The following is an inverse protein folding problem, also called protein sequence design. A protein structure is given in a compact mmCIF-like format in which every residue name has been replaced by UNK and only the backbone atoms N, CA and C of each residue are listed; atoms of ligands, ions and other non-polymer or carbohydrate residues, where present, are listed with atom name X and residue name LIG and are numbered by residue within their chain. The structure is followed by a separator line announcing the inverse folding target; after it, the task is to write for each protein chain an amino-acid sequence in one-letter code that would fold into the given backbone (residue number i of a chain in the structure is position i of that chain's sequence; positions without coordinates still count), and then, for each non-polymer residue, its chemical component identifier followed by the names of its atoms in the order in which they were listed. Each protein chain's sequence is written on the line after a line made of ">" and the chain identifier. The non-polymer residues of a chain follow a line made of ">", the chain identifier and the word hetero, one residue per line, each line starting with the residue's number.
data_IF_971123575216
#
_entry.id   IF_971123575216
#
_cell.length_a   1.000
_cell.length_b   1.000
_cell.length_c   1.000
_cell.angle_alpha   90.00
_cell.angle_beta   90.00
_cell.angle_gamma   90.00
#
_symmetry.space_group_name_H-M   'P 1'
#
loop_
_entity.id
_entity.type
_entity.pdbx_description
1 polymer ?
#
# COMPACT_ATOMS: atom_id res chain seq x y z
N UNK A 1 2.96 9.44 13.95
CA UNK A 1 3.43 9.58 15.59
C UNK A 1 4.29 8.76 16.16
N UNK A 2 5.05 9.05 16.97
CA UNK A 2 5.55 8.21 18.38
C UNK A 2 4.46 7.07 18.81
N UNK A 3 4.98 6.02 19.36
CA UNK A 3 3.84 5.35 20.37
C UNK A 3 4.06 6.00 21.87
N UNK A 4 4.74 6.90 21.82
CA UNK A 4 4.26 7.49 23.26
C UNK A 4 3.65 8.77 23.05
N UNK A 5 3.12 9.45 21.85
CA UNK A 5 2.45 10.66 21.90
C UNK A 5 3.35 12.00 21.68
N UNK A 6 4.58 12.22 21.96
CA UNK A 6 5.33 12.82 22.30
C UNK A 6 5.99 13.69 21.08
N UNK A 7 5.94 12.90 19.69
CA UNK A 7 6.55 13.06 18.40
C UNK A 7 5.74 13.46 17.34
N UNK A 8 5.02 14.59 16.94
CA UNK A 8 4.39 14.23 15.68
C UNK A 8 4.93 14.39 14.49
N UNK A 9 4.25 13.37 13.15
CA UNK A 9 5.57 13.42 11.70
C UNK A 9 4.43 13.76 10.83
N UNK A 10 4.64 15.05 10.44
CA UNK A 10 3.74 15.12 8.69
C UNK A 10 4.80 15.91 7.19
N UNK A 11 4.43 15.26 6.43
CA UNK A 11 4.52 15.32 5.11
C UNK A 11 4.36 16.00 4.31
N UNK A 12 4.88 17.07 3.46
CA UNK A 12 4.18 17.48 2.07
C UNK A 12 4.84 16.63 0.44
N UNK A 13 4.43 16.28 -0.17
CA UNK A 13 5.32 15.39 -1.34
C UNK A 13 6.66 15.70 -1.15
N UNK A 14 7.46 16.39 -1.20
CA UNK A 14 8.75 16.66 -1.29
C UNK A 14 9.87 16.28 0.16
N UNK A 15 8.77 16.89 1.05
CA UNK A 15 9.76 16.82 2.82
C UNK A 15 8.73 16.16 3.45
N UNK A 16 9.62 15.40 4.74
CA UNK A 16 8.48 14.96 5.45
C UNK A 16 9.22 15.66 7.07
N UNK A 17 8.94 15.95 8.07
CA UNK A 17 8.39 16.90 9.15
C UNK A 17 8.51 16.21 10.40
N UNK A 18 9.15 17.26 11.38
CA UNK A 18 9.06 16.65 13.24
C UNK A 18 8.63 17.62 14.11
N UNK A 19 7.98 17.37 14.75
CA UNK A 19 7.13 18.46 15.95
C UNK A 19 7.36 17.80 17.42
N UNK A 20 7.94 18.59 18.51
CA UNK A 20 7.37 18.23 19.40
C UNK A 20 5.79 18.42 19.98
N UNK A 21 5.14 17.12 20.00
CA UNK A 21 3.37 17.07 20.59
C UNK A 21 3.13 16.93 21.80
N UNK A 22 2.33 17.80 22.10
CA UNK A 22 1.76 18.06 23.34
C UNK A 22 -0.18 16.93 23.28
N UNK A 23 0.24 15.90 23.50
CA UNK A 23 -1.43 15.51 23.54
C UNK A 23 -2.73 15.60 24.23
N UNK A 24 -2.03 16.62 25.77
CA UNK A 24 -3.38 17.00 26.78
C UNK A 24 -3.56 18.48 26.01
N UNK A 25 -2.64 19.19 25.09
CA UNK A 25 -2.94 20.11 24.82
C UNK A 25 -3.50 20.51 22.76
N UNK A 26 -3.00 19.36 22.29
CA UNK A 26 -3.12 19.01 21.15
C UNK A 26 -1.90 19.94 20.41
N UNK A 27 -0.95 20.77 21.05
CA UNK A 27 -0.24 21.83 20.40
C UNK A 27 1.36 21.33 19.79
N UNK A 28 1.54 21.48 18.91
CA UNK A 28 2.56 20.99 17.94
C UNK A 28 3.69 22.56 17.76
N UNK A 29 4.75 22.24 18.82
CA UNK A 29 6.30 23.26 19.08
C UNK A 29 6.90 22.53 17.86
N UNK A 30 7.82 23.43 17.90
CA UNK A 30 9.54 22.82 17.50
C UNK A 30 9.82 21.93 16.33
N UNK A 31 8.94 22.92 15.53
CA UNK A 31 9.41 21.83 13.79
C UNK A 31 10.37 21.87 13.06
N UNK A 32 11.25 20.58 13.09
CA UNK A 32 12.03 20.06 12.36
C UNK A 32 12.02 19.25 11.07
N UNK A 33 12.74 20.18 10.12
CA UNK A 33 12.82 18.93 8.74
C UNK A 33 13.70 18.17 9.16
N UNK A 34 12.84 16.78 8.14
CA UNK A 34 13.99 15.48 8.89
C UNK A 34 14.37 15.01 7.21
N UNK A 35 13.62 14.41 6.58
CA UNK A 35 14.07 13.93 5.38
C UNK A 35 13.01 14.90 4.00
N UNK A 36 13.99 15.13 3.38
CA UNK A 36 13.89 16.54 2.40
C UNK A 36 14.27 15.58 0.68
N UNK A 37 14.00 15.75 -0.55
CA UNK A 37 14.40 15.17 -1.74
C UNK A 37 13.69 14.58 -2.08
N UNK A 38 12.32 14.19 -1.53
CA UNK A 38 11.35 12.32 -1.81
C UNK A 38 11.21 13.11 -3.31
N UNK A 39 11.15 12.36 -4.41
CA UNK A 39 10.94 12.65 -5.60
C UNK A 39 9.73 13.02 -5.94
N UNK A 40 9.05 13.52 -6.70
CA UNK A 40 8.12 14.37 -7.60
C UNK A 40 7.22 13.45 -8.79
N UNK A 41 6.55 13.83 -8.67
CA UNK A 41 5.63 13.32 -10.35
C UNK A 41 4.15 12.45 -9.71
N UNK A 42 3.77 12.11 -10.44
CA UNK A 42 1.96 11.37 -10.70
C UNK A 42 1.89 10.88 -9.33
N UNK A 43 2.75 10.13 -8.60
CA UNK A 43 1.92 9.76 -7.01
C UNK A 43 2.45 10.74 -6.10
N UNK A 44 1.51 11.44 -5.69
CA UNK A 44 2.21 12.89 -4.05
C UNK A 44 2.10 12.40 -2.81
N UNK A 45 1.82 11.63 -2.18
CA UNK A 45 0.95 11.05 -1.25
C UNK A 45 2.42 10.59 -0.71
N UNK A 46 3.18 10.83 1.08
CA UNK A 46 4.11 10.29 0.89
C UNK A 46 3.98 9.87 2.60
N UNK A 47 3.19 8.23 3.00
CA UNK A 47 2.81 7.74 3.95
C UNK A 47 3.79 7.66 4.94
N UNK A 48 3.17 7.62 6.11
CA UNK A 48 4.47 7.90 7.25
C UNK A 48 4.20 6.83 8.44
N UNK A 49 4.86 6.05 8.98
CA UNK A 49 4.94 5.02 9.81
C UNK A 49 5.56 4.98 11.06
N UNK A 50 6.08 4.99 12.13
CA UNK A 50 6.15 4.85 13.09
C UNK A 50 5.95 3.59 14.04
N UNK A 51 6.73 2.16 13.50
CA UNK A 51 6.52 0.65 13.97
C UNK A 51 6.21 0.70 15.42
N UNK A 52 5.47 0.32 15.81
CA UNK A 52 5.42 -0.03 17.48
C UNK A 52 6.56 -1.41 18.05
N UNK A 53 6.89 -1.71 17.09
CA UNK A 53 8.29 -2.91 17.83
C UNK A 53 9.58 -2.21 17.11
N UNK A 54 9.27 -0.92 16.48
CA UNK A 54 10.93 -0.45 16.75
C UNK A 54 10.41 1.21 16.25
N UNK A 55 10.03 1.51 17.24
CA UNK A 55 9.71 2.98 18.04
C UNK A 55 10.74 4.37 17.12
N UNK A 56 12.46 3.60 16.98
CA UNK A 56 13.00 4.96 16.16
C UNK A 56 13.26 5.03 15.08
N UNK A 57 12.34 3.91 14.13
CA UNK A 57 12.40 4.17 12.85
C UNK A 57 10.92 4.84 12.30
N UNK A 58 11.00 5.69 11.40
CA UNK A 58 10.24 6.24 10.61
C UNK A 58 10.21 5.90 9.19
N UNK A 59 9.30 4.90 8.73
CA UNK A 59 9.15 4.49 7.49
C UNK A 59 8.88 5.73 6.62
N UNK A 60 9.00 5.53 5.44
CA UNK A 60 8.51 6.93 4.24
C UNK A 60 7.95 5.73 2.76
N UNK A 61 6.81 5.88 2.94
CA UNK A 61 6.66 5.31 1.01
C UNK A 61 6.58 6.40 0.04
N UNK A 62 7.13 6.49 -0.72
CA UNK A 62 7.06 7.06 -1.70
C UNK A 62 6.57 6.25 -3.31
N UNK A 63 5.85 7.02 -4.21
CA UNK A 63 5.40 6.03 -5.35
C UNK A 63 5.75 6.60 -6.57
N UNK A 64 5.43 6.12 -7.45
CA UNK A 64 5.87 6.23 -9.40
C UNK A 64 5.39 8.08 -9.60
N UNK A 65 6.47 8.07 -10.64
CA UNK A 65 5.76 9.27 -11.42
C UNK A 65 5.36 9.19 -12.48
N UNK A 66 4.37 8.89 -12.67
CA UNK A 66 3.16 8.05 -13.22
C UNK A 66 2.87 6.80 -13.29
N UNK A 67 2.07 6.36 -14.28
CA UNK A 67 1.62 5.35 -14.24
C UNK A 67 2.84 3.97 -14.71
N UNK A 68 3.47 3.78 -15.51
CA UNK A 68 4.61 3.12 -15.69
C UNK A 68 6.20 3.80 -15.59
N UNK A 69 6.77 3.53 -14.93
CA UNK A 69 7.92 4.46 -14.46
C UNK A 69 9.04 3.52 -14.34
N UNK A 70 9.29 3.62 -15.74
CA UNK A 70 10.55 2.67 -16.24
C UNK A 70 11.91 2.94 -15.60
N UNK A 71 12.36 4.13 -14.31
CA UNK A 71 12.94 4.69 -14.05
C UNK A 71 13.43 3.64 -12.57
N UNK A 72 11.81 3.11 -12.16
CA UNK A 72 11.65 2.66 -10.90
C UNK A 72 12.15 1.35 -11.20
N UNK A 73 12.91 1.00 -12.31
CA UNK A 73 14.22 -0.25 -12.99
C UNK A 73 14.95 -0.39 -11.65
N UNK A 74 15.40 0.83 -11.80
CA UNK A 74 16.67 1.49 -10.48
C UNK A 74 16.13 1.89 -9.49
N UNK A 75 16.36 1.18 -8.06
CA UNK A 75 16.44 1.66 -6.86
C UNK A 75 16.88 3.12 -5.78
N UNK A 76 17.85 3.30 -7.02
CA UNK A 76 18.33 4.84 -6.51
C UNK A 76 17.62 5.77 -6.92
N UNK A 77 16.57 5.73 -7.76
CA UNK A 77 16.22 7.04 -8.35
C UNK A 77 14.67 6.85 -7.10
N UNK A 78 14.50 6.47 -6.31
CA UNK A 78 13.99 6.87 -5.09
C UNK A 78 12.60 6.96 -5.12
N UNK A 79 11.81 6.22 -5.98
CA UNK A 79 10.33 5.99 -6.40
C UNK A 79 10.11 4.60 -6.32
N UNK A 80 8.93 4.58 -6.04
CA UNK A 80 7.94 3.03 -5.88
C UNK A 80 8.58 2.13 -4.70
N UNK A 81 8.91 2.62 -3.76
CA UNK A 81 9.75 2.46 -2.67
C UNK A 81 9.49 2.68 -1.05
N UNK A 82 9.71 1.84 0.00
CA UNK A 82 8.86 2.08 1.13
C UNK A 82 10.97 2.23 1.99
N UNK A 83 11.18 3.13 2.66
CA UNK A 83 12.75 3.36 3.02
C UNK A 83 12.28 3.89 4.87
N UNK A 84 13.26 3.33 5.46
CA UNK A 84 13.58 3.40 6.94
C UNK A 84 14.44 4.47 6.97
N UNK A 85 14.24 4.84 8.64
CA UNK A 85 14.95 6.35 8.73
C UNK A 85 15.28 6.54 10.36
N UNK A 86 16.23 6.42 10.82
CA UNK A 86 16.26 6.50 12.33
C UNK A 86 15.96 8.06 12.78
N UNK A 87 14.88 8.32 12.87
CA UNK A 87 14.15 9.62 13.32
C UNK A 87 14.64 10.26 14.14
N UNK A 88 15.79 10.34 15.39
CA UNK A 88 15.96 11.24 16.31
C UNK A 88 17.38 11.47 15.53
N UNK A 89 17.88 11.06 14.96
CA UNK A 89 19.80 11.32 14.40
C UNK A 89 18.67 12.74 13.25
N UNK A 90 17.72 12.49 12.75
CA UNK A 90 17.40 13.68 11.65
C UNK A 90 16.98 14.88 12.41
N UNK A 91 16.25 14.81 13.89
CA UNK A 91 16.33 16.51 14.29
C UNK A 91 17.08 17.42 14.35
N UNK A 92 18.33 16.99 13.96
CA UNK A 92 19.90 18.12 13.99
C UNK A 92 20.17 17.76 12.54
N UNK A 93 20.32 16.62 12.01
CA UNK A 93 20.44 16.64 10.42
C UNK A 93 19.86 16.19 9.92
N UNK A 94 19.04 16.84 8.76
CA UNK A 94 18.18 16.16 7.69
C UNK A 94 18.84 15.51 6.49
N UNK A 95 18.72 14.59 5.73
CA UNK A 95 19.10 14.14 4.66
C UNK A 95 18.35 14.09 3.88
N UNK A 96 18.58 13.73 2.01
CA UNK A 96 17.82 13.60 1.25
C UNK A 96 16.67 12.07 1.44
N UNK A 97 15.69 11.56 0.97
CA UNK A 97 15.07 10.43 0.90
C UNK A 97 15.89 9.44 0.29
N UNK A 98 16.86 9.72 -0.41
CA UNK A 98 17.76 8.63 -1.25
C UNK A 98 18.92 8.20 -0.53
N UNK A 99 19.53 9.08 0.75
CA UNK A 99 20.63 8.97 1.03
C UNK A 99 20.30 8.01 2.52
N UNK A 100 19.21 7.27 2.92
CA UNK A 100 19.00 6.43 3.77
C UNK A 100 19.16 4.97 2.77
N UNK A 101 20.05 4.03 3.72
CA UNK A 101 20.33 2.95 3.53
C UNK A 101 19.22 1.51 3.62
N UNK A 102 18.30 1.79 4.64
CA UNK A 102 17.03 0.96 4.95
C UNK A 102 16.15 0.99 4.04
N UNK A 103 16.04 -0.38 3.48
CA UNK A 103 15.49 -0.42 2.38
C UNK A 103 14.31 -1.37 2.92
N UNK A 104 13.09 -1.22 3.10
CA UNK A 104 11.90 -1.96 3.26
C UNK A 104 11.05 -2.33 2.36
N UNK A 105 11.72 -2.03 0.94
CA UNK A 105 11.18 -3.05 -0.32
C UNK A 105 10.75 -1.48 -1.50
N UNK A 106 10.77 -2.49 -3.10
CA UNK A 106 11.18 -1.59 -3.87
C UNK A 106 10.44 -1.86 -4.95
N UNK A 107 9.84 -1.80 -5.81
CA UNK A 107 9.03 -1.76 -7.16
C UNK A 107 8.13 -2.32 -6.89
N UNK A 108 7.53 -1.28 -5.82
CA UNK A 108 5.83 -1.01 -5.22
C UNK A 108 5.29 0.65 -5.90
N UNK A 109 4.61 0.34 -6.94
CA UNK A 109 4.05 1.08 -7.59
C UNK A 109 3.52 2.44 -6.97
N UNK A 110 2.65 1.99 -6.15
CA UNK A 110 2.27 3.34 -5.03
C UNK A 110 1.87 2.70 -3.85
N UNK A 111 1.96 2.23 -3.29
CA UNK A 111 2.25 1.24 -2.10
C UNK A 111 1.77 2.60 -0.84
N UNK A 112 0.74 3.52 -0.56
CA UNK A 112 -0.27 4.25 0.29
C UNK A 112 -0.16 3.57 1.68
N UNK A 113 -0.75 2.54 2.10
CA UNK A 113 -1.04 1.96 3.21
C UNK A 113 0.25 1.34 3.67
N UNK A 114 0.76 1.67 4.67
CA UNK A 114 1.73 0.87 5.27
C UNK A 114 1.32 0.52 6.93
N UNK A 115 1.87 -0.79 7.37
CA UNK A 115 1.42 -0.99 9.37
C UNK A 115 2.42 -2.00 9.26
N UNK A 116 2.96 -2.06 11.00
CA UNK A 116 3.33 -2.88 11.15
C UNK A 116 2.02 -3.79 12.32
N UNK A 117 2.31 -5.29 12.32
CA UNK A 117 1.16 -6.23 12.88
C UNK A 117 1.65 -6.10 14.34
N UNK A 118 1.06 -6.56 15.26
CA UNK A 118 1.47 -6.83 16.57
C UNK A 118 2.70 -7.61 16.56
N UNK A 119 3.48 -8.06 16.02
CA UNK A 119 4.29 -8.83 16.16
C UNK A 119 5.85 -8.21 15.26
N UNK A 120 6.09 -6.47 15.23
CA UNK A 120 6.45 -6.17 13.87
C UNK A 120 6.82 -6.24 12.76
N UNK A 121 5.58 -7.20 11.87
CA UNK A 121 5.71 -7.43 10.77
C UNK A 121 5.18 -6.48 9.94
N UNK A 122 5.92 -5.97 8.88
CA UNK A 122 5.57 -4.70 8.08
C UNK A 122 4.51 -5.46 7.04
N UNK A 123 3.69 -4.80 6.65
CA UNK A 123 2.82 -4.83 5.52
C UNK A 123 2.49 -3.73 4.77
N UNK A 124 2.27 -3.84 3.09
CA UNK A 124 1.74 -2.59 2.50
C UNK A 124 0.40 -3.05 1.67
N UNK A 125 -0.09 -2.25 1.50
CA UNK A 125 -1.35 -2.19 0.28
C UNK A 125 -1.18 -1.14 -1.00
N UNK A 126 -1.28 -2.09 -2.45
CA UNK A 126 -0.20 -1.40 -3.04
C UNK A 126 -1.57 -1.31 -4.41
N UNK A 127 -1.42 -0.23 -5.12
CA UNK A 127 -2.22 0.69 -6.26
C UNK A 127 -1.70 0.08 -7.17
N UNK A 128 -1.70 -0.42 -7.97
CA UNK A 128 -1.30 -1.45 -9.26
C UNK A 128 -1.80 -0.43 -10.39
N UNK A 129 -0.92 -1.14 -11.56
CA UNK A 129 -1.35 0.05 -12.95
C UNK A 129 -2.46 0.08 -13.67
N UNK A 130 -2.94 1.13 -14.36
CA UNK A 130 -3.63 1.41 -14.74
C UNK A 130 -3.64 1.03 -16.39
N UNK A 131 -4.70 0.84 -17.09
CA UNK A 131 -4.77 0.66 -18.50
C UNK A 131 -3.99 -0.07 -18.76
N UNK A 132 -3.83 -1.14 -18.37
CA UNK A 132 -2.70 -1.77 -19.10
C UNK A 132 -2.66 -2.93 -20.09
N UNK A 133 -2.13 -3.45 -20.69
CA UNK A 133 -2.45 -4.00 -22.06
C UNK A 133 -1.23 -5.06 -21.92
N UNK A 134 -1.75 -6.46 -22.38
CA UNK A 134 -0.73 -7.42 -22.54
C UNK A 134 -0.35 -7.76 -23.74
N UNK A 135 0.67 -7.79 -24.26
CA UNK A 135 1.40 -8.80 -25.45
C UNK A 135 1.15 -10.22 -25.95
N UNK A 136 0.38 -10.32 -26.59
CA UNK A 136 0.26 -11.66 -26.73
C UNK A 136 1.48 -12.50 -28.24
N UNK A 137 1.88 -13.00 -27.78
CA UNK A 137 3.23 -13.75 -28.39
C UNK A 137 2.69 -14.19 -29.51
N UNK A 138 1.23 -15.29 -29.21
CA UNK A 138 1.00 -16.06 -30.87
C UNK A 138 0.56 -15.21 -32.24
N UNK A 139 -0.44 -13.98 -31.69
CA UNK A 139 -0.39 -13.58 -32.27
C UNK A 139 0.21 -11.86 -32.26
N UNK A 140 1.03 -11.00 -32.18
CA UNK A 140 1.19 -10.40 -31.73
C UNK A 140 1.23 -8.83 -32.23
N UNK A 141 -0.55 -8.82 -30.95
CA UNK A 141 -1.36 -8.19 -30.39
C UNK A 141 -1.41 -7.35 -29.29
N UNK A 142 -1.37 -6.14 -29.26
CA UNK A 142 -1.29 -5.21 -27.77
C UNK A 142 -2.79 -5.84 -26.45
N UNK A 143 -3.43 -6.92 -26.17
CA UNK A 143 -4.46 -7.52 -25.97
C UNK A 143 -5.02 -6.24 -24.42
N UNK A 144 -5.66 -5.41 -24.55
CA UNK A 144 -6.65 -4.92 -23.06
C UNK A 144 -6.92 -5.55 -22.51
N UNK A 145 -6.27 -5.87 -21.14
CA UNK A 145 -6.55 -6.52 -20.21
C UNK A 145 -7.19 -5.69 -18.65
N UNK A 146 -7.05 -4.64 -19.03
CA UNK A 146 -7.21 -3.48 -17.53
C UNK A 146 -8.44 -3.84 -16.69
N UNK A 147 -9.42 -4.29 -17.57
CA UNK A 147 -10.69 -3.86 -16.53
C UNK A 147 -10.60 -4.78 -15.30
N UNK A 148 -9.71 -5.94 -14.96
CA UNK A 148 -9.73 -6.94 -14.26
C UNK A 148 -8.15 -7.64 -13.79
N UNK A 149 -7.38 -6.78 -14.64
CA UNK A 149 -6.13 -6.94 -13.94
C UNK A 149 -5.52 -5.58 -14.09
N UNK A 150 -4.24 -5.19 -13.17
CA UNK A 150 -3.93 -6.29 -12.75
C UNK A 150 -4.45 -6.22 -11.38
N UNK A 151 -3.99 -6.86 -10.51
CA UNK A 151 -4.84 -7.24 -8.68
C UNK A 151 -4.06 -6.40 -8.18
N UNK A 152 -4.92 -5.31 -7.14
CA UNK A 152 -4.55 -4.40 -6.20
C UNK A 152 -3.69 -5.33 -4.89
N UNK A 153 -2.59 -5.46 -4.07
CA UNK A 153 -1.89 -6.25 -3.46
C UNK A 153 -2.16 -6.00 -1.96
N UNK A 154 -1.99 -7.05 -1.45
CA UNK A 154 -1.19 -6.83 0.17
C UNK A 154 0.18 -7.88 -0.18
N UNK A 155 1.07 -6.71 0.49
CA UNK A 155 2.38 -7.18 0.44
C UNK A 155 3.66 -7.25 1.63
N UNK A 156 4.04 -8.07 1.49
CA UNK A 156 4.64 -8.58 3.22
C UNK A 156 5.86 -7.79 2.81
N UNK A 157 6.82 -7.63 3.91
CA UNK A 157 8.01 -6.83 3.54
C UNK A 157 8.84 -7.44 5.33
N UNK A 158 8.29 -8.48 6.02
CA UNK A 158 9.55 -9.13 6.92
C UNK A 158 9.32 -7.88 8.26
N UNK A 159 10.25 -8.30 8.96
CA UNK A 159 10.30 -7.54 10.71
C UNK A 159 10.73 -5.83 10.43
N UNK A 160 10.17 -5.36 11.03
CA UNK A 160 10.33 -3.43 11.29
C UNK A 160 12.03 -3.23 11.92
N UNK A 161 12.25 -4.75 12.80
CA UNK A 161 13.25 -4.77 14.09
C UNK A 161 14.68 -5.00 12.81
N UNK A 162 14.50 -5.52 11.82
CA UNK A 162 15.95 -6.54 11.06
C UNK A 162 15.46 -4.78 9.86
N UNK A 163 16.91 -3.99 10.18
CA UNK A 163 16.76 -2.72 9.62
C UNK A 163 18.33 -2.75 8.31
N UNK A 164 18.87 -4.10 8.44
CA UNK A 164 19.71 -4.72 8.10
C UNK A 164 19.77 -5.14 6.63
N UNK A 165 18.67 -6.21 6.38
CA UNK A 165 18.76 -6.68 5.61
C UNK A 165 18.28 -6.17 4.06
N UNK A 166 18.51 -6.01 3.22
CA UNK A 166 17.56 -5.62 2.07
C UNK A 166 16.53 -5.98 1.45
N UNK A 167 15.33 -5.58 1.44
CA UNK A 167 14.27 -6.03 0.75
C UNK A 167 14.28 -5.94 -0.85
N UNK A 168 13.76 -6.80 -1.22
CA UNK A 168 13.56 -7.28 -2.61
C UNK A 168 12.50 -6.19 -3.85
N UNK A 169 12.52 -6.78 -4.50
CA UNK A 169 12.09 -5.77 -5.28
C UNK A 169 10.35 -6.70 -6.05
N UNK A 170 9.32 -5.70 -5.81
CA UNK A 170 7.67 -6.28 -5.90
C UNK A 170 7.36 -6.29 -7.20
N UNK A 171 7.91 -6.07 -8.34
CA UNK A 171 7.56 -6.40 -9.65
C UNK A 171 7.30 -5.00 -10.54
N UNK A 172 7.13 -4.27 -10.17
CA UNK A 172 6.76 -2.86 -10.67
C UNK A 172 8.27 -2.57 -11.60
N UNK A 173 8.10 -1.81 -12.81
CA UNK A 173 6.93 -1.28 -13.62
C UNK A 173 7.07 -2.37 -14.50
N UNK A 174 7.64 -3.67 -14.10
CA UNK A 174 7.52 -4.83 -15.46
C UNK A 174 6.47 -6.12 -14.94
N UNK A 175 6.38 -6.60 -13.95
CA UNK A 175 6.10 -7.28 -13.41
C UNK A 175 4.34 -7.05 -12.62
N UNK A 176 3.29 -7.68 -12.89
CA UNK A 176 2.13 -7.12 -12.06
C UNK A 176 1.62 -8.96 -11.33
N UNK A 177 0.78 -8.66 -10.23
CA UNK A 177 -0.20 -9.61 -10.15
C UNK A 177 -1.52 -10.34 -10.85
N UNK A 178 -1.61 -11.24 -11.58
CA UNK A 178 -2.48 -11.28 -12.09
C UNK A 178 -4.19 -11.60 -10.91
N UNK A 179 -5.34 -10.76 -11.50
CA UNK A 179 -6.43 -11.27 -10.67
C UNK A 179 -7.43 -11.93 -11.50
N UNK A 180 -7.40 -11.48 -12.76
CA UNK A 180 -8.29 -12.32 -13.60
C UNK A 180 -7.37 -13.34 -14.66
N UNK A 181 -7.61 -14.65 -14.45
CA UNK A 181 -6.40 -15.14 -15.56
C UNK A 181 -6.67 -15.82 -16.94
N UNK A 182 -7.92 -14.82 -17.70
CA UNK A 182 -7.94 -14.63 -19.24
C UNK A 182 -6.80 -13.72 -19.72
N UNK A 183 -5.82 -13.73 -19.73
CA UNK A 183 -4.65 -13.04 -20.00
C UNK A 183 -4.36 -14.42 -21.48
N UNK A 184 -3.61 -12.87 -22.14
CA UNK A 184 -3.01 -13.67 -23.53
C UNK A 184 -1.46 -14.60 -22.96
N UNK A 185 -1.85 -15.74 -23.22
CA UNK A 185 -0.45 -16.43 -23.16
C UNK A 185 -0.46 -17.15 -21.76
N UNK A 186 -0.96 -17.25 -21.06
CA UNK A 186 -1.19 -17.19 -19.69
C UNK A 186 -1.93 -18.56 -19.02
N UNK A 187 -1.38 -19.25 -17.91
CA UNK A 187 -1.66 -20.54 -17.59
C UNK A 187 -1.82 -20.45 -16.21
N UNK A 188 -1.23 -19.78 -15.43
CA UNK A 188 -0.72 -19.53 -14.03
C UNK A 188 -2.14 -19.21 -13.51
N UNK A 189 -2.26 -19.37 -11.36
CA UNK A 189 -3.25 -18.91 -11.17
C UNK A 189 -3.09 -17.37 -10.47
N UNK A 190 -4.53 -17.13 -9.90
CA UNK A 190 -4.50 -15.28 -9.94
C UNK A 190 -3.69 -15.50 -8.58
N UNK A 191 -2.71 -14.12 -8.20
CA UNK A 191 -1.96 -13.93 -7.22
C UNK A 191 -0.41 -13.73 -8.35
N UNK A 192 -0.07 -15.21 -9.11
CA UNK A 192 0.77 -15.12 -9.51
C UNK A 192 1.72 -13.38 -10.59
N UNK A 193 2.39 -13.32 -10.19
CA UNK A 193 2.86 -12.33 -10.97
C UNK A 193 3.29 -12.61 -12.62
N UNK A 194 2.85 -11.68 -13.91
CA UNK A 194 3.30 -11.76 -15.20
C UNK A 194 3.30 -10.82 -15.68
N UNK A 195 3.69 -10.70 -16.84
CA UNK A 195 4.67 -9.59 -17.41
C UNK A 195 3.83 -9.05 -18.53
N UNK A 196 3.63 -7.51 -18.59
CA UNK A 196 3.28 -6.79 -19.64
C UNK A 196 3.16 -7.92 -21.18
N UNK A 197 4.92 -8.12 -21.30
CA UNK A 197 5.27 -8.11 -22.52
C UNK A 197 6.32 -9.51 -22.28
N UNK A 198 6.23 -10.47 -22.36
CA UNK A 198 6.14 -11.83 -21.94
C UNK A 198 7.82 -12.27 -23.09
N UNK A 199 7.74 -10.85 -24.14
CA UNK A 199 8.70 -11.04 -24.89
C UNK A 199 10.10 -10.44 -24.43
N UNK A 200 10.19 -9.86 -23.60
CA UNK A 200 11.03 -8.55 -23.02
C UNK A 200 11.53 -9.53 -21.72
N UNK A 201 10.61 -9.71 -20.30
CA UNK A 201 10.27 -10.85 -19.81
C UNK A 201 9.78 -11.55 -19.13
N UNK A 202 9.67 -12.53 -19.61
CA UNK A 202 8.83 -14.18 -19.71
C UNK A 202 8.23 -13.63 -17.73
N UNK A 203 6.72 -14.77 -18.05
CA UNK A 203 6.35 -15.05 -16.79
C UNK A 203 7.03 -15.91 -15.81
N UNK A 204 8.00 -16.55 -15.88
CA UNK A 204 8.97 -17.22 -15.00
C UNK A 204 9.44 -16.46 -14.62
N UNK A 205 10.35 -15.74 -15.15
CA UNK A 205 11.46 -14.26 -14.57
C UNK A 205 10.50 -13.53 -13.58
N UNK A 206 9.20 -13.34 -13.97
CA UNK A 206 8.20 -12.58 -13.18
C UNK A 206 8.36 -13.50 -11.66
N UNK A 207 7.76 -14.89 -11.77
CA UNK A 207 7.92 -15.21 -11.01
C UNK A 207 8.83 -15.78 -10.00
N UNK A 208 10.17 -15.93 -10.35
CA UNK A 208 11.65 -16.72 -10.13
C UNK A 208 11.96 -15.44 -9.28
N UNK A 209 12.29 -14.25 -10.07
CA UNK A 209 12.80 -12.87 -9.28
C UNK A 209 12.38 -11.57 -8.86
N UNK A 210 11.08 -11.59 -8.48
CA UNK A 210 10.61 -10.62 -7.83
C UNK A 210 9.35 -11.66 -6.91
N UNK A 211 8.95 -10.57 -6.10
CA UNK A 211 8.49 -10.92 -4.74
C UNK A 211 7.50 -10.52 -4.89
N UNK A 212 6.20 -12.16 -5.07
CA UNK A 212 5.00 -12.06 -4.43
C UNK A 212 4.14 -11.74 -3.70
N UNK A 213 2.46 -11.06 -4.46
CA UNK A 213 2.04 -10.60 -3.36
C UNK A 213 1.94 -11.63 -1.91
N UNK A 214 1.02 -11.50 -0.93
CA UNK A 214 0.36 -12.34 0.18
C UNK A 214 -0.85 -12.75 0.05
N UNK A 215 -1.50 -11.68 -0.83
CA UNK A 215 -3.03 -11.82 -1.08
C UNK A 215 -3.26 -10.84 -2.33
N UNK A 216 -3.99 -10.57 -3.23
CA UNK A 216 -4.78 -10.23 -4.35
C UNK A 216 -6.42 -9.38 -3.86
N UNK A 217 -6.39 -8.16 -4.65
CA UNK A 217 -8.02 -7.75 -4.59
C UNK A 217 -8.54 -7.45 -5.94
N UNK A 218 -9.44 -7.22 -6.30
CA UNK A 218 -9.83 -6.93 -7.30
C UNK A 218 -9.52 -5.54 -7.80
N UNK A 219 -9.35 -5.78 -9.36
CA UNK A 219 -8.12 -4.27 -9.67
C UNK A 219 -8.54 -3.42 -10.02
N UNK A 220 -8.16 -2.29 -9.61
CA UNK A 220 -8.62 -0.93 -8.99
C UNK A 220 -9.45 -1.05 -7.67
N UNK A 221 -9.31 -1.68 -6.95
CA UNK A 221 -9.73 -0.89 -5.84
C UNK A 221 -9.30 0.09 -4.95
N UNK A 222 -8.38 0.76 -5.02
CA UNK A 222 -7.68 1.18 -4.79
C UNK A 222 -7.08 1.28 -2.87
N UNK A 223 -6.81 0.42 -2.58
CA UNK A 223 -6.15 0.05 -0.98
C UNK A 223 -5.42 1.64 -0.54
N UNK A 224 -5.92 1.89 0.22
CA UNK A 224 -5.38 3.88 0.91
C UNK A 224 -4.64 3.21 2.15
N UNK A 225 -4.93 2.46 3.06
CA UNK A 225 -4.57 2.26 4.56
C UNK A 225 -5.06 0.60 4.69
N UNK A 226 -3.89 0.60 5.56
CA UNK A 226 -4.32 -0.90 6.33
C UNK A 226 -3.80 -1.00 8.09
N UNK A 227 -5.19 -1.70 8.70
CA UNK A 227 -4.42 -1.34 10.59
C UNK A 227 -4.94 -3.10 10.95
N UNK A 228 -4.21 -3.29 11.74
CA UNK A 228 -4.03 -4.61 12.74
C UNK A 228 -5.40 -4.11 14.22
N UNK A 229 -6.56 -5.25 13.89
CA UNK A 229 -7.17 -5.52 15.44
C UNK A 229 -6.22 -5.91 16.45
N UNK A 230 -7.07 -6.22 17.50
CA UNK A 230 -6.63 -6.50 18.84
C UNK A 230 -6.04 -7.99 18.49
N UNK A 231 -7.29 -8.79 17.26
CA UNK A 231 -7.13 -10.08 17.46
C UNK A 231 -5.85 -10.69 15.96
N UNK A 232 -5.41 -9.41 15.32
CA UNK A 232 -4.58 -9.77 14.42
C UNK A 232 -5.21 -9.44 13.25
N UNK A 233 -6.14 -9.20 12.81
CA UNK A 233 -7.06 -9.30 11.38
C UNK A 233 -6.79 -7.93 10.72
N UNK A 234 -6.39 -8.02 9.68
CA UNK A 234 -6.21 -6.69 9.26
C UNK A 234 -7.63 -6.03 8.76
N UNK A 235 -7.01 -4.92 8.29
CA UNK A 235 -8.51 -4.24 7.88
C UNK A 235 -8.02 -3.16 7.03
N UNK A 236 -8.88 -3.01 5.82
CA UNK A 236 -8.12 -2.39 4.49
C UNK A 236 -9.31 -1.24 3.66
N UNK A 237 -8.92 -0.24 3.35
CA UNK A 237 -9.95 0.74 3.01
C UNK A 237 -9.45 0.39 1.27
N UNK A 238 -10.82 0.34 0.41
CA UNK A 238 -10.57 0.52 -0.86
C UNK A 238 -11.37 1.61 -1.36
N UNK A 239 -10.65 2.78 -1.43
CA UNK A 239 -10.96 3.96 -2.08
C UNK A 239 -12.05 4.14 -3.05
N UNK A 240 -11.64 3.03 -3.92
CA UNK A 240 -12.76 2.75 -5.54
C UNK A 240 -11.79 3.43 -6.66
N UNK A 241 -12.37 2.51 -7.61
CA UNK A 241 -12.03 2.89 -8.75
C UNK A 241 -12.77 3.99 -9.55
N UNK A 242 -11.11 4.49 -10.56
CA UNK A 242 -12.03 5.72 -11.78
C UNK A 242 -11.44 4.78 -13.07
N UNK A 243 -10.41 3.51 -12.55
CA UNK A 243 -10.16 2.81 -14.45
C UNK A 243 -10.69 1.43 -14.02
N UNK A 244 -12.08 1.21 -14.44
CA UNK A 244 -12.69 0.37 -14.45
C UNK A 244 -14.43 0.27 -14.82
N UNK A 245 -14.96 -0.27 -15.90
CA UNK A 245 -16.41 -0.22 -15.98
C UNK A 245 -16.75 -1.85 -15.88
N UNK A 246 -17.54 -2.09 -14.82
CA UNK A 246 -18.61 -1.27 -13.88
C UNK A 246 -17.72 -0.79 -12.84
N UNK A 247 -17.85 0.65 -11.84
CA UNK A 247 -16.48 0.56 -10.40
C UNK A 247 -16.28 -0.47 -9.43
N UNK A 248 -15.78 -0.35 -9.09
CA UNK A 248 -15.62 -1.07 -7.86
C UNK A 248 -14.98 -0.56 -6.77
N UNK A 249 -14.25 -1.82 -5.62
CA UNK A 249 -13.70 -0.96 -4.49
C UNK A 249 -14.88 -0.05 -3.49
N UNK A 250 -15.08 1.51 -2.77
CA UNK A 250 -15.82 1.76 -2.53
C UNK A 250 -16.28 1.20 -1.13
N UNK A 251 -15.60 0.62 0.11
CA UNK A 251 -15.61 -0.65 0.66
C UNK A 251 -14.55 -0.19 1.63
N UNK A 252 -14.93 -0.46 3.21
CA UNK A 252 -14.14 -0.85 4.23
C UNK A 252 -13.97 -2.67 4.39
N UNK A 253 -13.03 -3.54 4.12
CA UNK A 253 -12.86 -5.09 3.90
C UNK A 253 -12.00 -5.52 5.13
N UNK A 254 -12.07 -6.34 6.05
CA UNK A 254 -11.77 -7.33 6.64
C UNK A 254 -10.74 -8.33 6.51
N UNK A 255 -9.52 -8.43 6.62
CA UNK A 255 -8.73 -9.88 5.75
C UNK A 255 -8.33 -10.75 7.28
N UNK A 256 -8.41 -12.40 6.97
CA UNK A 256 -8.18 -13.24 8.21
C UNK A 256 -7.02 -13.59 8.52
N UNK A 257 -6.43 -13.19 9.62
CA UNK A 257 -4.84 -13.23 10.09
C UNK A 257 -4.80 -14.69 10.28
N UNK A 258 -3.51 -15.49 10.50
CA UNK A 258 -3.45 -16.53 11.54
C UNK A 258 -2.33 -15.95 12.05
N UNK A 259 -2.75 -16.09 13.77
CA UNK A 259 -2.27 -14.93 14.67
C UNK A 259 -0.81 -16.12 15.05
N UNK A 260 -0.53 -17.37 15.01
CA UNK A 260 0.86 -17.75 14.70
C UNK A 260 2.02 -16.99 13.87
N UNK A 261 1.61 -17.23 12.47
CA UNK A 261 2.69 -17.04 11.57
C UNK A 261 2.44 -15.42 10.67
N UNK A 262 1.31 -14.76 11.20
CA UNK A 262 1.04 -13.37 11.40
C UNK A 262 0.91 -13.18 9.27
N UNK A 263 -0.01 -14.16 8.70
CA UNK A 263 -0.15 -14.35 7.24
C UNK A 263 -1.79 -14.16 7.50
N UNK A 264 -1.97 -13.85 5.90
CA UNK A 264 -3.17 -14.30 5.80
C UNK A 264 -3.67 -15.88 5.85
N UNK A 265 -4.75 -15.83 6.41
CA UNK A 265 -5.48 -17.60 6.65
C UNK A 265 -5.52 -17.78 4.71
N UNK A 266 -6.15 -17.02 3.93
CA UNK A 266 -6.31 -17.14 2.61
C UNK A 266 -4.82 -17.17 1.82
N UNK A 267 -5.13 -18.21 1.09
CA UNK A 267 -3.90 -18.26 -0.14
C UNK A 267 -3.61 -16.86 -0.99
N UNK A 268 -2.42 -16.70 -1.22
CA UNK A 268 -2.64 -15.75 -2.28
C UNK A 268 -3.41 -15.38 -4.15
N UNK A 269 -3.37 -16.90 -4.28
CA UNK A 269 -4.42 -17.41 -5.21
C UNK A 269 -6.03 -16.97 -4.75
N UNK A 270 -6.32 -16.52 -3.66
CA UNK A 270 -7.80 -16.52 -3.32
C UNK A 270 -8.49 -15.51 -3.72
N UNK A 271 -9.42 -15.56 -4.53
CA UNK A 271 -10.54 -14.09 -4.72
C UNK A 271 -11.51 -13.94 -3.58
N UNK A 272 -11.54 -14.70 -2.86
CA UNK A 272 -12.84 -14.62 -1.65
C UNK A 272 -11.72 -14.70 -0.16
N UNK A 273 -10.23 -14.14 -0.29
CA UNK A 273 -9.81 -13.75 1.18
C UNK A 273 -10.37 -12.45 2.28
N UNK A 274 -11.15 -11.96 1.86
CA UNK A 274 -11.86 -10.95 2.72
C UNK A 274 -13.00 -10.85 2.62
N UNK A 275 -13.61 -9.90 3.67
CA UNK A 275 -15.08 -9.85 4.08
C UNK A 275 -14.97 -8.31 3.97
N UNK A 276 -16.65 -7.99 2.75
CA UNK A 276 -16.77 -6.68 3.29
C UNK A 276 -17.70 -6.41 4.62
N UNK A 277 -17.04 -5.29 5.32
CA UNK A 277 -17.65 -4.59 6.22
C UNK A 277 -18.71 -3.76 6.29
N UNK A 278 -18.11 -2.83 5.39
CA UNK A 278 -18.75 -1.64 5.08
C UNK A 278 -18.76 -0.97 3.43
N UNK A 279 -19.95 -0.80 3.03
CA UNK A 279 -20.07 -0.80 1.57
C UNK A 279 -21.27 0.59 1.13
N UNK A 280 -20.88 0.81 0.15
CA UNK A 280 -21.78 1.42 -0.72
C UNK A 280 -23.03 0.89 -1.23
N UNK A 281 -24.13 1.32 -1.07
CA UNK A 281 -25.31 0.27 -1.71
C UNK A 281 -25.30 -0.12 -3.01
N UNK A 282 -24.95 1.23 -4.20
CA UNK A 282 -24.83 0.61 -5.05
C UNK A 282 -23.68 1.38 -5.72
N UNK A 283 -22.49 0.51 -6.01
CA UNK A 283 -21.18 0.98 -6.61
C UNK A 283 -20.85 1.17 -7.74
N UNK A 284 -22.37 0.76 -9.02
CA UNK A 284 -22.62 1.56 -9.98
C UNK A 284 -22.72 2.65 -9.94
N UNK A 285 -23.46 3.67 -8.98
CA UNK A 285 -23.78 4.78 -9.00
C UNK A 285 -22.19 5.34 -8.85
N UNK A 286 -21.12 4.93 -7.96
CA UNK A 286 -19.82 5.22 -7.35
C UNK A 286 -19.23 6.04 -8.00
N UNK A 287 -19.12 5.60 -9.74
CA UNK A 287 -18.63 6.71 -10.85
C UNK A 287 -18.73 8.17 -10.36
N UNK A 288 -19.59 8.76 -9.98
CA UNK A 288 -19.96 10.23 -10.43
C UNK A 288 -19.63 10.76 -8.92
N UNK A 289 -19.01 11.55 -8.94
CA UNK A 289 -18.32 12.52 -7.80
C UNK A 289 -19.58 12.99 -6.48
N UNK A 290 -18.72 12.46 -5.25
CA UNK A 290 -19.87 12.39 -4.26
C UNK A 290 -20.96 11.67 -3.90
N UNK A 291 -21.17 10.82 -4.60
CA UNK A 291 -22.74 9.95 -4.85
C UNK A 291 -21.61 8.99 -3.52
N UNK A 292 -20.68 8.42 -3.14
CA UNK A 292 -20.53 7.47 -2.49
C UNK A 292 -19.36 7.89 -1.30
N UNK A 293 -19.36 7.45 -0.11
CA UNK A 293 -18.12 7.46 0.46
C UNK A 293 -16.47 6.56 -0.08
N UNK A 294 -15.19 7.06 -0.03
CA UNK A 294 -14.11 6.54 -0.66
C UNK A 294 -13.21 6.81 0.61
N UNK A 295 -13.01 5.54 1.62
CA UNK A 295 -12.21 4.75 2.25
C UNK A 295 -10.76 5.65 2.10
N UNK A 296 -10.62 6.13 2.96
CA UNK A 296 -9.15 6.40 3.10
C UNK A 296 -8.48 6.19 4.10
N UNK A 297 -8.24 6.61 6.06
CA UNK A 297 -7.67 6.43 6.46
C UNK A 297 -8.06 5.63 7.74
N UNK A 298 -7.45 5.00 8.23
CA UNK A 298 -8.09 3.99 10.12
C UNK A 298 -7.87 4.55 10.71
N UNK A 299 -7.85 4.41 12.04
CA UNK A 299 -7.45 4.35 12.97
C UNK A 299 -8.34 3.54 14.06
N UNK A 300 -7.30 2.72 15.02
CA UNK A 300 -8.18 1.68 15.76
C UNK A 300 -7.78 2.51 17.06
N UNK A 301 -8.92 2.56 17.91
CA UNK A 301 -9.35 3.17 18.98
C UNK A 301 -9.01 2.21 20.12
N UNK A 302 -8.81 2.62 21.55
CA UNK A 302 -8.32 1.47 22.89
C UNK A 302 -9.59 0.80 23.01
N UNK A 303 -11.04 0.80 22.75
CA UNK A 303 -12.20 -0.11 22.94
C UNK A 303 -12.44 -1.14 21.81
N UNK A 304 -11.41 -0.87 20.79
CA UNK A 304 -11.32 -1.81 19.74
C UNK A 304 -12.31 -1.35 18.66
N UNK A 305 -12.75 -0.34 18.33
CA UNK A 305 -13.77 0.49 17.39
C UNK A 305 -12.42 1.13 16.53
N UNK A 306 -13.11 1.37 15.08
CA UNK A 306 -12.06 1.52 14.17
C UNK A 306 -12.54 3.05 13.64
N UNK A 307 -12.29 4.17 13.49
CA UNK A 307 -11.99 5.24 13.07
C UNK A 307 -11.54 5.33 11.38
N UNK A 308 -12.83 5.52 10.47
CA UNK A 308 -12.17 5.37 9.32
C UNK A 308 -12.72 7.07 8.51
N UNK A 309 -11.96 7.46 7.60
CA UNK A 309 -12.27 8.37 6.81
C UNK A 309 -12.66 8.18 5.77
N UNK A 310 -13.80 9.46 5.28
CA UNK A 310 -13.41 9.53 3.53
C UNK A 310 -13.21 11.11 3.39
N UNK A 311 -12.04 11.23 2.01
CA UNK A 311 -11.84 12.23 1.99
C UNK A 311 -12.56 13.16 0.76
N UNK A 312 -13.46 12.29 -0.01
CA UNK A 312 -14.84 12.79 -1.38
C UNK A 312 -15.79 13.22 -0.29
N UNK A 313 -15.88 13.23 1.02
CA UNK A 313 -17.16 13.27 1.48
C UNK A 313 -16.81 14.61 2.61
N UNK A 314 -15.84 14.07 2.94
CA UNK A 314 -15.46 14.71 4.77
C UNK A 314 -15.76 14.60 5.61
N UNK A 315 -16.01 12.88 6.19
CA UNK A 315 -16.86 12.21 6.96
C UNK A 315 -15.35 11.36 7.33
N UNK A 316 -15.89 11.58 9.00
CA UNK A 316 -15.23 10.43 9.91
C UNK A 316 -16.36 9.55 10.20
N UNK A 317 -16.16 8.30 9.88
CA UNK A 317 -16.94 6.96 10.68
C UNK A 317 -16.06 6.54 11.70
N UNK A 318 -17.35 6.17 12.81
CA UNK A 318 -17.08 5.39 13.99
C UNK A 318 -17.82 3.86 13.91
N UNK A 319 -16.76 2.64 13.56
CA UNK A 319 -17.46 1.33 12.81
C UNK A 319 -17.53 0.53 14.36
N UNK A 320 -18.31 -0.19 14.74
CA UNK A 320 -18.82 -0.78 16.03
C UNK A 320 -19.20 -1.76 16.36
N UNK A 321 -18.61 -2.67 16.41
CA UNK A 321 -19.51 -3.98 16.92
C UNK A 321 -20.67 -3.67 17.99
N UNK A 322 -21.67 -4.01 17.55
CA UNK A 322 -22.83 -3.87 18.54
C UNK A 322 -22.94 -5.31 19.22
N UNK A 323 -23.03 -5.30 20.64
CA UNK A 323 -22.84 -6.35 21.42
C UNK A 323 -23.77 -7.08 21.13
N UNK A 324 -23.43 -8.75 21.34
CA UNK A 324 -24.11 -10.03 20.74
C UNK A 324 -24.79 -10.39 22.14
#
# INVERSE_FOLDING_TARGET
>A
MTPDGKTLFASSSTTAFAWTYDPRTGKATGKATIVTGMPQGGHSTRSLLVPKANPDLLLISVGSDGNLDDNTKDYSYGRSQIRGFLWKDLLSNSITFTDSNINFGWGLRNSVGIRDDSKGQLWSVENSADNIHRYDVDTGDNVDVHNDNPAEELNFHGSVEDTTTARGNYGYPVCFAAWDTELPNWTSPPGQQFSLNPSEISDETCAADYQAPSLGFPAHSAPLDIVFDANGDAWVTFHGSWNRSPPTGYKLVRIAFDPETSRPIAASSSLTGFVSIMSNADVNACGEAGKCFRPTSLAVHSDGSLFMSSDATGEIYRIQKTGS
#
